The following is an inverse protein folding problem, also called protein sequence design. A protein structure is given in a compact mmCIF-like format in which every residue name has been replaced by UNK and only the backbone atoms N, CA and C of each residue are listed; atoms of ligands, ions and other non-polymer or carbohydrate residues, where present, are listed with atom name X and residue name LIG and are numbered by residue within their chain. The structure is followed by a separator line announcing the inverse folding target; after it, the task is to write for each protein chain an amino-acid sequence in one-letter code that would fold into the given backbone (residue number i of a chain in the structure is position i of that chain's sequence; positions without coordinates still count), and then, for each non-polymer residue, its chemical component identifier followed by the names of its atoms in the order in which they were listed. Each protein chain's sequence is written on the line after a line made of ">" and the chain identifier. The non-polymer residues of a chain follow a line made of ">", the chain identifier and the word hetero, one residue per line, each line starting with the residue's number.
data_IF_871849477840
#
_entry.id   IF_871849477840
#
_cell.length_a   1.000
_cell.length_b   1.000
_cell.length_c   1.000
_cell.angle_alpha   90.00
_cell.angle_beta   90.00
_cell.angle_gamma   90.00
#
_symmetry.space_group_name_H-M   'P 1'
#
loop_
_entity.id
_entity.type
_entity.pdbx_description
1 polymer ?
#
# COMPACT_ATOMS: atom_id res chain seq x y z
N UNK A 1 36.86 -3.25 -22.06
CA UNK A 1 36.42 -4.07 -23.73
C UNK A 1 35.39 -4.41 -22.90
N UNK A 2 34.15 -3.90 -23.53
CA UNK A 2 33.31 -4.00 -24.36
C UNK A 2 32.29 -5.38 -25.35
N UNK A 3 31.08 -5.52 -24.85
CA UNK A 3 29.82 -4.79 -25.19
C UNK A 3 28.19 -5.00 -24.35
N UNK A 4 28.44 -3.89 -24.42
CA UNK A 4 26.67 -3.40 -24.16
C UNK A 4 25.67 -3.76 -25.23
N UNK A 5 25.15 -4.89 -25.32
CA UNK A 5 23.51 -4.51 -26.01
C UNK A 5 22.32 -4.27 -25.83
N UNK A 6 21.86 -2.85 -25.46
CA UNK A 6 20.39 -2.95 -25.82
C UNK A 6 19.82 -3.42 -26.95
N UNK A 7 18.44 -4.10 -26.77
CA UNK A 7 17.65 -4.56 -27.96
C UNK A 7 16.01 -3.87 -27.81
N UNK A 8 16.31 -2.91 -28.38
CA UNK A 8 15.04 -1.58 -28.48
C UNK A 8 13.89 -2.20 -29.61
N UNK A 9 12.91 -2.70 -30.01
CA UNK A 9 11.89 -2.71 -30.60
C UNK A 9 10.81 -2.91 -29.83
N UNK A 10 9.94 -1.83 -30.41
CA UNK A 10 9.44 -1.23 -31.69
C UNK A 10 7.78 -1.73 -31.36
N UNK A 11 7.35 -1.09 -30.48
CA UNK A 11 5.52 -1.13 -30.59
C UNK A 11 4.76 -0.74 -31.11
N UNK A 12 4.22 -1.21 -31.79
CA UNK A 12 3.55 -0.16 -33.40
C UNK A 12 1.85 -0.39 -32.55
N UNK A 13 1.50 0.97 -32.58
CA UNK A 13 0.06 0.91 -31.41
C UNK A 13 -1.23 1.13 -32.68
N UNK A 14 -2.04 0.05 -33.22
CA UNK A 14 -2.84 0.33 -34.00
C UNK A 14 -4.49 1.35 -33.59
N UNK A 15 -4.73 2.55 -33.52
CA UNK A 15 -6.25 2.80 -33.23
C UNK A 15 -7.15 1.85 -34.24
N UNK A 16 -7.79 1.51 -33.57
CA UNK A 16 -9.19 1.46 -34.23
C UNK A 16 -10.51 1.89 -33.78
N UNK A 17 -11.32 2.84 -34.46
CA UNK A 17 -12.73 3.39 -33.86
C UNK A 17 -13.55 2.41 -34.49
N UNK A 18 -14.61 2.32 -33.96
CA UNK A 18 -16.09 2.19 -34.19
C UNK A 18 -17.19 1.77 -33.02
N UNK A 19 -17.71 2.76 -32.75
CA UNK A 19 -19.15 3.44 -32.97
C UNK A 19 -20.30 2.50 -32.68
N UNK A 20 -21.19 3.08 -32.15
CA UNK A 20 -22.43 2.93 -31.46
C UNK A 20 -23.94 2.01 -31.80
N UNK A 21 -24.72 1.61 -30.93
CA UNK A 21 -25.79 1.23 -30.58
C UNK A 21 -26.04 0.11 -30.34
N UNK A 22 -27.11 0.78 -29.22
CA UNK A 22 -28.62 1.16 -29.02
C UNK A 22 -29.80 0.60 -29.15
N UNK A 23 -30.66 0.12 -27.81
CA UNK A 23 -31.84 -0.40 -27.91
C UNK A 23 -32.47 -0.76 -26.55
N UNK A 24 -33.55 -0.50 -26.14
CA UNK A 24 -34.01 -0.28 -25.28
C UNK A 24 -34.86 -1.40 -24.60
N UNK A 25 -35.30 -2.04 -22.86
CA UNK A 25 -35.75 -2.95 -22.70
C UNK A 25 -36.36 -2.84 -21.55
N UNK A 26 -37.36 -2.06 -20.98
CA UNK A 26 -38.19 -1.98 -19.52
C UNK A 26 -39.25 -3.37 -19.42
N UNK A 27 -39.08 -3.36 -18.08
CA UNK A 27 -40.74 -4.22 -17.33
C UNK A 27 -40.30 -5.40 -16.54
N UNK A 28 -40.05 -5.54 -15.51
CA UNK A 28 -41.36 -5.39 -14.85
C UNK A 28 -41.88 -6.12 -13.34
N UNK A 29 -42.46 -5.66 -12.37
CA UNK A 29 -43.24 -6.31 -11.14
C UNK A 29 -41.82 -6.01 -9.68
N UNK A 30 -42.58 -5.10 -9.06
CA UNK A 30 -43.91 -5.18 -8.10
C UNK A 30 -44.15 -5.94 -7.11
N UNK A 31 -44.08 -5.26 -5.62
CA UNK A 31 -44.83 -5.90 -4.60
C UNK A 31 -44.06 -7.21 -3.96
N UNK A 32 -43.53 -7.47 -2.32
CA UNK A 32 -44.29 -6.21 -1.52
C UNK A 32 -43.94 -7.61 -0.04
N UNK A 33 -43.91 -7.16 0.85
CA UNK A 33 -45.16 -7.57 2.29
C UNK A 33 -44.20 -7.43 3.51
N UNK A 34 -44.51 -7.08 4.62
CA UNK A 34 -44.24 -7.05 6.06
C UNK A 34 -44.18 -8.10 6.41
N UNK A 35 -43.36 -7.74 7.39
CA UNK A 35 -43.37 -8.65 8.97
C UNK A 35 -42.26 -8.78 10.40
N UNK A 36 -42.61 -8.45 10.94
CA UNK A 36 -42.85 -7.90 12.69
C UNK A 36 -42.58 -10.02 13.62
N UNK A 37 -41.16 -9.81 14.24
CA UNK A 37 -41.82 -11.15 14.86
C UNK A 37 -40.22 -10.76 16.33
N UNK A 38 -40.26 -10.68 17.14
CA UNK A 38 -39.17 -10.47 18.36
C UNK A 38 -39.05 -11.99 19.21
N UNK A 39 -37.82 -12.20 19.39
CA UNK A 39 -37.82 -13.23 20.86
C UNK A 39 -36.72 -13.92 20.77
N UNK A 40 -35.75 -13.14 22.03
CA UNK A 40 -34.81 -14.09 23.00
C UNK A 40 -33.36 -14.51 22.50
N UNK A 41 -32.29 -13.71 22.95
CA UNK A 41 -31.40 -14.18 23.80
C UNK A 41 -30.34 -15.25 23.62
N UNK A 42 -29.22 -14.36 23.29
CA UNK A 42 -27.80 -15.36 23.09
C UNK A 42 -26.73 -14.32 23.76
N UNK A 43 -26.12 -14.77 24.20
CA UNK A 43 -24.76 -14.43 24.87
C UNK A 43 -23.98 -15.15 24.63
N UNK A 44 -22.95 -14.48 23.41
CA UNK A 44 -21.38 -14.86 22.90
C UNK A 44 -20.65 -14.15 22.78
N UNK A 45 -19.77 -14.12 22.89
CA UNK A 45 -17.93 -13.47 22.74
C UNK A 45 -17.76 -13.85 21.40
N UNK A 46 -17.98 -12.05 20.48
CA UNK A 46 -17.59 -12.95 18.85
C UNK A 46 -16.51 -11.47 19.33
N UNK A 47 -15.16 -10.88 19.05
CA UNK A 47 -14.63 -9.92 18.66
C UNK A 47 -15.44 -9.44 17.38
N UNK A 48 -15.74 -8.32 16.61
CA UNK A 48 -16.69 -7.66 15.50
C UNK A 48 -15.57 -8.43 14.69
N UNK A 49 -15.71 -9.28 13.51
CA UNK A 49 -14.75 -9.05 11.91
C UNK A 49 -15.50 -8.37 11.08
N UNK A 50 -16.26 -6.93 11.55
CA UNK A 50 -16.24 -6.06 10.46
C UNK A 50 -15.91 -4.64 11.23
N UNK A 51 -15.06 -3.57 10.47
CA UNK A 51 -14.40 -2.86 11.06
C UNK A 51 -15.42 -1.61 10.74
N UNK A 52 -15.94 -0.39 11.80
CA UNK A 52 -17.01 0.04 11.67
C UNK A 52 -16.51 1.54 10.29
N UNK A 53 -17.19 1.83 9.71
CA UNK A 53 -16.84 3.22 9.06
C UNK A 53 -16.30 4.58 9.49
N UNK A 54 -16.29 4.34 10.90
CA UNK A 54 -15.50 5.83 11.46
C UNK A 54 -13.77 4.96 11.98
N UNK A 55 -13.77 4.05 11.55
CA UNK A 55 -12.08 3.04 12.27
C UNK A 55 -11.35 3.43 10.84
N UNK A 56 -11.61 4.40 10.24
CA UNK A 56 -10.49 4.83 8.65
C UNK A 56 -9.06 5.42 9.71
N UNK A 57 -7.64 4.68 9.44
CA UNK A 57 -6.47 4.80 9.73
C UNK A 57 -5.74 5.23 8.82
N UNK A 58 -5.22 6.43 8.99
CA UNK A 58 -4.06 6.82 8.11
C UNK A 58 -2.72 7.42 8.59
N UNK A 59 -1.95 6.59 8.08
CA UNK A 59 -0.84 6.78 8.58
C UNK A 59 0.17 7.77 7.27
N UNK A 60 0.85 8.86 7.98
CA UNK A 60 1.32 9.81 7.45
C UNK A 60 2.64 10.67 7.37
N UNK A 61 2.63 11.80 6.69
CA UNK A 61 3.90 12.40 7.84
C UNK A 61 3.90 12.76 9.45
N UNK A 62 2.25 12.77 9.79
CA UNK A 62 2.72 12.88 11.25
C UNK A 62 2.77 11.37 11.98
N UNK A 63 2.94 10.01 11.64
CA UNK A 63 3.10 9.34 11.78
C UNK A 63 5.18 9.42 11.60
N UNK A 64 5.35 10.07 10.93
CA UNK A 64 7.10 9.72 10.67
C UNK A 64 8.04 9.98 11.83
N UNK A 65 7.49 9.48 12.92
CA UNK A 65 8.68 9.68 14.20
C UNK A 65 8.35 8.21 15.09
N UNK A 66 9.63 7.96 15.34
CA UNK A 66 9.88 6.97 16.24
C UNK A 66 9.60 7.17 18.00
N UNK A 67 9.72 8.24 17.84
CA UNK A 67 9.35 8.99 18.99
C UNK A 67 8.22 8.71 19.48
N UNK A 68 7.79 7.75 20.94
CA UNK A 68 6.26 7.93 20.86
C UNK A 68 6.27 6.32 21.14
N UNK A 69 6.85 5.46 20.30
CA UNK A 69 6.64 3.79 20.24
C UNK A 69 7.55 3.48 21.79
N UNK A 70 6.90 2.73 22.19
CA UNK A 70 6.98 2.28 23.88
C UNK A 70 8.24 0.97 23.55
N UNK A 71 9.35 1.14 24.63
CA UNK A 71 10.14 -0.11 24.43
C UNK A 71 9.20 -1.90 24.33
N UNK A 72 8.34 -1.70 25.20
CA UNK A 72 7.35 -2.86 25.23
C UNK A 72 6.65 -2.92 24.10
N UNK A 73 6.09 -1.90 22.82
CA UNK A 73 5.17 -2.02 22.03
C UNK A 73 6.62 -2.58 20.98
N UNK A 74 8.08 -2.38 20.59
CA UNK A 74 8.59 -2.77 19.57
C UNK A 74 9.03 -3.99 20.17
N UNK A 75 9.00 -4.72 21.23
CA UNK A 75 9.44 -6.07 21.75
C UNK A 75 8.49 -6.91 21.37
N UNK A 76 6.73 -6.48 21.57
CA UNK A 76 5.46 -6.77 21.14
C UNK A 76 5.62 -7.16 19.44
N UNK A 77 6.01 -6.59 18.89
CA UNK A 77 6.16 -6.40 17.61
C UNK A 77 7.23 -7.45 17.01
N UNK A 78 8.43 -7.50 17.96
CA UNK A 78 9.14 -8.40 16.94
C UNK A 78 9.13 -9.94 17.87
N UNK A 79 8.23 -10.10 18.52
CA UNK A 79 8.25 -11.54 19.16
C UNK A 79 6.31 -11.79 18.96
N UNK A 80 6.17 -11.01 18.24
CA UNK A 80 4.43 -11.17 17.65
C UNK A 80 4.34 -12.83 16.54
N UNK A 81 3.61 -13.33 16.65
CA UNK A 81 3.15 -14.85 15.89
C UNK A 81 2.88 -14.45 14.67
N UNK A 82 3.31 -13.70 13.59
CA UNK A 82 2.88 -12.81 12.84
C UNK A 82 3.73 -12.75 11.58
N UNK A 83 3.46 -12.60 10.71
CA UNK A 83 4.48 -12.10 9.15
C UNK A 83 3.37 -11.42 8.54
N UNK A 84 3.92 -9.98 8.07
CA UNK A 84 3.66 -9.45 7.13
C UNK A 84 4.26 -9.55 5.70
N UNK A 85 3.12 -9.59 4.67
CA UNK A 85 3.14 -9.75 3.62
C UNK A 85 3.40 -8.25 2.83
N UNK A 86 4.73 -8.18 2.13
CA UNK A 86 4.42 -6.84 1.56
C UNK A 86 5.08 -7.19 0.22
N UNK A 87 4.18 -6.93 -0.84
CA UNK A 87 4.20 -7.10 -2.34
C UNK A 87 4.49 -5.67 -2.62
N UNK A 88 5.47 -5.37 -3.71
CA UNK A 88 5.75 -3.73 -4.09
C UNK A 88 6.74 -3.84 -5.66
N UNK A 89 6.28 -2.67 -5.87
CA UNK A 89 7.09 -2.02 -7.19
C UNK A 89 8.40 -1.24 -6.79
N UNK A 90 9.21 -0.91 -7.90
CA UNK A 90 10.75 -0.20 -7.03
C UNK A 90 10.50 0.61 -6.30
N UNK A 91 9.62 1.37 -5.90
CA UNK A 91 9.94 3.09 -4.82
C UNK A 91 9.26 2.09 -3.53
N UNK A 92 8.24 0.99 -3.48
CA UNK A 92 8.11 0.11 -2.13
C UNK A 92 9.42 -0.13 -1.94
N UNK A 93 10.59 -0.69 -2.39
CA UNK A 93 11.69 -1.00 -1.57
C UNK A 93 11.86 0.31 -0.68
N UNK A 94 11.86 1.20 -0.44
CA UNK A 94 11.78 2.36 0.29
C UNK A 94 11.51 1.72 1.49
N UNK A 95 10.61 1.24 2.01
CA UNK A 95 9.93 0.57 2.97
C UNK A 95 11.21 -0.20 3.91
N UNK A 96 11.34 -1.36 3.13
CA UNK A 96 12.33 -2.43 3.38
C UNK A 96 13.63 -1.50 3.72
N UNK A 97 14.03 -1.08 2.67
CA UNK A 97 15.70 -0.26 3.37
C UNK A 97 15.85 0.46 4.06
N UNK A 98 14.55 1.26 3.81
CA UNK A 98 14.88 2.03 5.38
C UNK A 98 14.46 1.46 6.66
N UNK A 99 13.87 0.08 6.80
CA UNK A 99 14.00 -0.15 8.29
C UNK A 99 15.05 -0.79 8.21
N UNK A 100 15.62 -1.58 6.96
CA UNK A 100 17.31 -2.05 7.58
C UNK A 100 18.33 -0.50 7.70
N UNK A 101 18.26 0.09 7.64
CA UNK A 101 18.98 1.44 8.05
C UNK A 101 18.64 1.62 9.53
N UNK A 102 17.04 1.79 9.93
CA UNK A 102 16.87 2.19 11.11
C UNK A 102 17.54 0.73 12.01
N UNK A 103 17.48 -0.18 11.79
CA UNK A 103 17.93 -1.30 12.40
C UNK A 103 19.67 -1.35 12.63
N UNK A 104 20.18 -0.72 11.29
CA UNK A 104 21.35 -0.65 11.25
C UNK A 104 22.15 0.36 12.50
N UNK A 105 21.25 1.34 12.74
CA UNK A 105 21.44 2.48 13.34
C UNK A 105 21.05 2.38 14.74
N UNK A 106 19.94 1.67 14.95
CA UNK A 106 18.96 1.36 16.18
C UNK A 106 18.82 -0.31 16.61
N UNK A 107 19.67 -1.31 16.91
CA UNK A 107 19.09 -2.29 16.90
C UNK A 107 18.03 -2.93 17.39
N UNK A 108 17.30 -2.40 18.60
CA UNK A 108 16.18 -2.49 19.07
C UNK A 108 14.78 -3.12 17.95
N UNK A 109 15.12 -2.24 17.20
CA UNK A 109 13.78 -2.36 15.86
C UNK A 109 14.71 -3.47 14.62
N UNK A 110 14.80 -4.33 15.50
CA UNK A 110 15.57 -5.39 14.53
C UNK A 110 14.31 -5.97 13.70
N UNK A 111 14.43 -6.05 12.18
CA UNK A 111 13.58 -6.52 11.14
C UNK A 111 14.78 -7.02 9.86
N UNK A 112 14.03 -8.26 9.35
CA UNK A 112 14.35 -8.99 8.68
C UNK A 112 13.13 -9.00 7.23
N UNK A 113 13.37 -8.95 6.53
CA UNK A 113 12.38 -9.00 4.85
C UNK A 113 13.29 -10.35 4.54
N UNK A 114 12.77 -11.64 3.89
CA UNK A 114 12.81 -12.54 3.30
C UNK A 114 12.40 -12.83 1.95
N UNK A 115 13.10 -12.91 0.80
CA UNK A 115 12.83 -12.67 -0.14
C UNK A 115 11.26 -14.03 -0.43
N UNK A 116 10.20 -13.26 -0.78
CA UNK A 116 9.30 -14.58 -1.50
C UNK A 116 9.04 -15.77 -0.38
N UNK A 117 9.07 -15.58 0.91
CA UNK A 117 9.04 -16.66 2.14
C UNK A 117 8.80 -15.53 3.27
N UNK A 118 8.89 -16.90 4.60
CA UNK A 118 8.57 -16.72 5.97
C UNK A 118 9.99 -16.26 6.34
N UNK A 119 10.58 -15.50 6.65
CA UNK A 119 11.61 -14.99 7.27
C UNK A 119 12.03 -15.94 8.75
N UNK A 120 13.18 -16.55 8.14
CA UNK A 120 13.86 -18.08 9.36
C UNK A 120 14.42 -17.16 10.58
N UNK A 121 14.90 -15.92 10.61
CA UNK A 121 14.98 -14.98 12.00
C UNK A 121 13.88 -15.25 12.77
N UNK A 122 13.88 -15.12 14.00
CA UNK A 122 13.23 -14.88 15.19
C UNK A 122 13.24 -13.55 16.04
N UNK A 123 13.11 -12.71 16.88
CA UNK A 123 13.23 -11.99 17.87
C UNK A 123 12.90 -10.45 16.86
N UNK A 124 12.93 -10.42 15.84
CA UNK A 124 13.00 -9.39 14.80
C UNK A 124 11.73 -9.25 14.17
N UNK A 125 10.53 -7.87 13.56
CA UNK A 125 10.03 -7.94 12.78
C UNK A 125 9.97 -8.75 11.34
N UNK A 126 9.46 -9.68 10.86
CA UNK A 126 9.31 -10.72 10.05
C UNK A 126 8.11 -10.17 8.85
N UNK A 127 9.07 -9.85 7.86
CA UNK A 127 8.34 -9.21 6.72
C UNK A 127 8.36 -10.38 5.25
N UNK A 128 7.14 -11.11 4.82
CA UNK A 128 7.80 -11.13 3.70
C UNK A 128 7.93 -10.49 2.21
N UNK A 129 8.36 -10.49 1.60
CA UNK A 129 9.12 -9.69 0.56
C UNK A 129 8.88 -10.85 -0.85
N UNK A 130 7.75 -10.03 -1.27
CA UNK A 130 7.05 -10.44 -2.97
C UNK A 130 6.09 -11.33 -3.27
N UNK A 131 5.76 -11.88 -3.80
CA UNK A 131 5.05 -13.17 -4.42
C UNK A 131 6.06 -14.49 -4.14
N UNK A 132 5.51 -15.38 -4.56
CA UNK A 132 6.25 -17.05 -4.60
C UNK A 132 7.59 -16.40 -5.58
N UNK A 133 7.86 -16.45 -6.19
CA UNK A 133 9.28 -16.12 -6.99
C UNK A 133 9.57 -14.83 -7.54
N UNK A 134 8.80 -13.78 -7.41
CA UNK A 134 9.45 -12.59 -7.78
C UNK A 134 9.23 -11.57 -6.64
N UNK A 135 9.76 -10.22 -6.21
CA UNK A 135 9.88 -9.17 -5.64
C UNK A 135 9.69 -7.65 -6.00
N UNK A 136 9.34 -7.96 -7.23
CA UNK A 136 8.77 -6.22 -8.44
C UNK A 136 7.78 -7.10 -8.53
N UNK A 137 6.28 -6.70 -8.27
CA UNK A 137 5.58 -7.25 -8.36
C UNK A 137 4.49 -6.55 -8.95
N UNK A 138 4.51 -6.67 -10.09
CA UNK A 138 3.45 -5.60 -10.86
C UNK A 138 1.88 -5.55 -10.81
N UNK A 139 1.01 -5.11 -11.28
CA UNK A 139 -0.15 -5.27 -10.82
C UNK A 139 -1.19 -6.46 -11.15
N UNK A 140 -0.62 -7.18 -12.69
CA UNK A 140 -1.41 -8.33 -12.54
C UNK A 140 -0.68 -9.48 -12.20
N UNK A 141 0.18 -9.12 -11.20
CA UNK A 141 0.59 -10.04 -10.29
C UNK A 141 -0.34 -10.01 -9.20
N UNK A 142 -0.71 -8.91 -8.95
CA UNK A 142 -1.21 -8.91 -7.20
C UNK A 142 -2.99 -8.76 -7.61
N UNK A 143 -3.43 -7.44 -8.23
CA UNK A 143 -4.68 -7.37 -8.02
C UNK A 143 -5.29 -6.78 -9.23
N UNK A 144 -4.44 -6.76 -10.41
CA UNK A 144 -4.76 -6.35 -11.55
C UNK A 144 -5.79 -7.96 -12.30
N UNK A 145 -5.05 -8.88 -12.68
CA UNK A 145 -5.72 -9.87 -13.17
C UNK A 145 -6.16 -11.38 -12.09
N UNK A 146 -6.62 -12.21 -12.53
CA UNK A 146 -7.30 -13.40 -11.40
C UNK A 146 -6.26 -14.21 -10.98
N UNK A 147 -5.23 -14.48 -12.01
CA UNK A 147 -4.19 -15.07 -11.79
C UNK A 147 -3.36 -14.74 -10.66
N UNK A 148 -3.17 -13.15 -10.26
CA UNK A 148 -2.46 -12.78 -9.21
C UNK A 148 -3.16 -12.31 -8.13
N UNK A 149 -4.71 -11.91 -8.31
CA UNK A 149 -4.96 -12.52 -6.83
C UNK A 149 -5.26 -14.15 -6.39
N UNK A 150 -5.20 -15.36 -7.42
CA UNK A 150 -5.27 -16.21 -7.09
C UNK A 150 -3.79 -16.58 -6.35
N UNK A 151 -2.94 -16.04 -7.07
CA UNK A 151 -1.56 -16.60 -6.15
C UNK A 151 -1.83 -15.76 -5.08
N UNK A 152 -2.05 -14.43 -4.87
CA UNK A 152 -2.64 -13.81 -3.27
C UNK A 152 -3.09 -14.95 -2.72
N UNK A 153 -4.12 -15.72 -3.04
CA UNK A 153 -5.01 -16.43 -2.07
C UNK A 153 -4.28 -17.49 -1.66
N UNK A 154 -3.38 -17.94 -2.63
CA UNK A 154 -2.23 -19.16 -2.18
C UNK A 154 -1.56 -18.93 -1.40
N UNK A 155 -1.00 -18.05 -1.21
CA UNK A 155 0.37 -17.61 -0.24
C UNK A 155 -0.29 -17.61 1.21
N UNK A 156 -1.66 -16.94 0.99
CA UNK A 156 -2.30 -16.40 3.02
C UNK A 156 -3.16 -17.82 2.70
N UNK A 157 -3.34 -18.30 2.28
CA UNK A 157 -4.00 -20.11 2.52
C UNK A 157 -2.72 -20.81 3.26
N UNK A 158 -1.97 -21.21 2.40
CA UNK A 158 -0.20 -21.83 2.85
C UNK A 158 -0.12 -21.33 3.99
N UNK A 159 -0.36 -19.59 4.36
CA UNK A 159 0.72 -19.67 5.37
C UNK A 159 -0.22 -18.03 6.69
N UNK A 160 -1.07 -18.80 7.25
CA UNK A 160 -1.89 -18.63 7.85
C UNK A 160 -1.21 -17.18 9.39
N UNK A 161 -0.31 -17.71 9.45
CA UNK A 161 0.63 -17.02 10.09
C UNK A 161 0.14 -14.91 9.60
N UNK A 162 0.22 -14.83 8.13
CA UNK A 162 0.02 -13.49 7.63
C UNK A 162 -0.66 -13.35 8.16
N UNK A 163 -1.06 -11.72 9.00
CA UNK A 163 -1.66 -10.93 9.05
C UNK A 163 -2.09 -10.00 8.56
N UNK A 164 -1.55 -9.46 8.09
CA UNK A 164 -1.34 -8.40 7.17
C UNK A 164 -0.58 -8.09 5.85
N UNK A 165 -1.12 -7.66 4.76
CA UNK A 165 -1.08 -7.54 3.42
C UNK A 165 -1.15 -6.11 2.70
N UNK A 166 0.43 -5.52 2.12
CA UNK A 166 0.20 -4.63 1.37
C UNK A 166 0.98 -4.70 0.45
N UNK A 167 0.30 -3.87 -0.59
CA UNK A 167 1.10 -3.70 -2.29
C UNK A 167 1.28 -2.30 -2.64
N UNK A 168 2.76 -2.30 -2.74
CA UNK A 168 2.97 -0.55 -3.23
C UNK A 168 3.18 -0.42 -4.72
N UNK A 169 2.37 0.89 -4.91
CA UNK A 169 2.73 1.64 -6.53
C UNK A 169 4.02 1.98 -6.55
N UNK A 170 4.55 2.52 -7.68
CA UNK A 170 5.77 2.93 -8.34
C UNK A 170 5.22 3.95 -9.32
N UNK A 171 5.75 4.89 -10.04
CA UNK A 171 5.25 5.91 -10.68
C UNK A 171 4.24 5.62 -11.69
N UNK A 172 4.35 4.48 -11.92
CA UNK A 172 2.84 3.54 -12.83
C UNK A 172 1.44 4.24 -12.39
N UNK A 173 1.48 4.86 -11.49
CA UNK A 173 0.29 5.11 -10.66
C UNK A 173 -0.57 6.00 -11.74
N UNK A 174 0.66 6.71 -11.92
CA UNK A 174 0.58 8.40 -12.61
C UNK A 174 -0.24 7.71 -14.16
N UNK A 175 -0.39 6.62 -14.49
CA UNK A 175 -0.99 6.33 -15.97
C UNK A 175 -2.04 5.61 -15.54
N UNK A 176 -2.60 4.92 -14.82
CA UNK A 176 -3.81 4.30 -14.38
C UNK A 176 -4.80 5.27 -14.50
N UNK A 177 -6.22 4.56 -14.84
CA UNK A 177 -7.08 5.14 -15.56
C UNK A 177 -7.81 5.01 -14.00
N UNK A 178 -8.90 5.40 -13.42
CA UNK A 178 -9.81 5.62 -12.63
C UNK A 178 -10.23 4.13 -12.50
N UNK A 179 -11.19 3.19 -13.67
CA UNK A 179 -11.00 2.42 -13.36
C UNK A 179 -9.99 0.83 -12.97
N UNK A 180 -8.81 1.60 -13.59
CA UNK A 180 -7.64 0.41 -12.77
C UNK A 180 -7.24 0.33 -11.60
N UNK A 181 -7.29 2.09 -10.70
CA UNK A 181 -7.16 2.14 -9.36
C UNK A 181 -8.60 1.85 -8.90
N UNK A 182 -9.58 1.68 -8.88
CA UNK A 182 -11.19 1.01 -9.02
C UNK A 182 -11.02 -0.39 -8.65
N UNK A 183 -10.55 -1.04 -9.63
CA UNK A 183 -10.04 -1.95 -9.50
C UNK A 183 -8.92 -2.82 -8.94
N UNK A 184 -7.67 -2.04 -8.22
CA UNK A 184 -6.96 -2.60 -7.15
C UNK A 184 -8.30 -2.60 -5.74
N UNK A 185 -8.59 -1.19 -5.67
CA UNK A 185 -9.33 -0.79 -4.50
C UNK A 185 -10.54 -2.25 -4.25
N UNK A 186 -11.51 -2.57 -5.33
CA UNK A 186 -12.06 -3.66 -4.91
C UNK A 186 -11.66 -4.77 -4.86
N UNK A 187 -10.43 -5.19 -5.60
CA UNK A 187 -9.74 -6.68 -5.28
C UNK A 187 -8.79 -6.28 -3.80
N UNK A 188 -8.33 -5.63 -3.72
CA UNK A 188 -8.12 -5.59 -1.61
C UNK A 188 -9.36 -5.60 -0.85
N UNK A 189 -10.34 -4.81 -1.30
CA UNK A 189 -12.01 -5.57 -0.10
C UNK A 189 -11.92 -6.59 -0.35
N UNK A 190 -12.17 -7.17 -1.87
CA UNK A 190 -13.14 -8.37 -1.90
C UNK A 190 -11.75 -9.86 -1.14
N UNK A 191 -10.41 -9.42 -1.21
CA UNK A 191 -9.65 -10.72 -0.53
C UNK A 191 -9.47 -10.18 0.65
N UNK A 192 -9.83 -8.84 1.78
CA UNK A 192 -10.26 -8.54 3.10
C UNK A 192 -11.43 -9.47 3.60
N UNK A 193 -12.51 -9.52 2.73
CA UNK A 193 -14.02 -10.21 2.53
C UNK A 193 -13.50 -11.99 2.73
N UNK A 194 -12.52 -12.37 2.15
CA UNK A 194 -12.34 -13.37 2.09
C UNK A 194 -11.24 -14.42 2.72
N UNK A 195 -10.40 -13.33 3.16
CA UNK A 195 -9.50 -13.30 4.06
C UNK A 195 -9.86 -12.41 5.64
N UNK A 196 -10.73 -12.31 6.57
CA UNK A 196 -10.78 -11.87 7.67
C UNK A 196 -9.75 -11.81 8.58
N UNK A 197 -9.08 -12.56 8.63
CA UNK A 197 -7.65 -12.84 9.69
C UNK A 197 -6.45 -11.26 9.33
N UNK A 198 -6.86 -11.48 7.30
CA UNK A 198 -5.64 -11.17 6.78
C UNK A 198 -6.49 -9.08 7.17
N UNK A 199 -5.22 -8.17 7.74
CA UNK A 199 -5.55 -6.78 7.51
C UNK A 199 -5.23 -5.92 6.11
N UNK A 200 -5.62 -6.08 4.81
CA UNK A 200 -5.44 -5.28 3.99
C UNK A 200 -4.98 -3.78 3.84
N UNK A 201 -3.78 -3.53 4.07
CA UNK A 201 -3.66 -2.24 3.66
C UNK A 201 -3.70 -1.61 2.77
N UNK A 202 -3.76 -0.23 2.44
CA UNK A 202 -4.01 0.20 1.26
C UNK A 202 -2.83 1.59 1.05
N UNK A 203 -2.38 1.69 -0.19
CA UNK A 203 -1.53 2.71 0.10
C UNK A 203 -1.47 3.37 -1.62
N UNK A 204 -1.10 4.55 -1.48
CA UNK A 204 -1.33 5.81 -2.23
C UNK A 204 0.62 5.63 -3.21
N UNK A 205 0.63 6.24 -4.17
CA UNK A 205 1.36 5.86 -4.77
C UNK A 205 2.47 7.05 -4.62
N UNK A 206 3.26 7.46 -5.25
CA UNK A 206 4.78 8.31 -4.89
C UNK A 206 4.39 9.70 -5.52
N UNK A 207 5.27 11.05 -4.98
CA UNK A 207 5.01 12.19 -5.28
C UNK A 207 6.03 12.35 -6.04
N UNK A 208 6.55 11.94 -6.83
CA UNK A 208 8.25 11.91 -7.51
C UNK A 208 8.24 12.63 -8.97
N UNK A 209 7.32 12.57 -9.42
CA UNK A 209 7.12 12.77 -11.10
C UNK A 209 5.93 14.37 -11.24
N UNK A 210 5.65 15.16 -12.01
CA UNK A 210 5.53 15.85 -12.92
C UNK A 210 4.51 15.78 -14.02
N UNK A 211 4.99 14.96 -14.74
CA UNK A 211 4.95 14.16 -15.75
C UNK A 211 3.29 12.91 -15.47
N UNK A 212 2.19 13.85 -16.14
CA UNK A 212 0.97 13.12 -15.86
C UNK A 212 0.42 13.00 -13.72
N UNK A 213 1.28 14.30 -13.33
CA UNK A 213 0.98 14.48 -11.74
C UNK A 213 -0.50 14.88 -11.68
N UNK A 214 -1.18 15.82 -12.62
CA UNK A 214 -2.18 15.61 -12.26
C UNK A 214 -3.38 14.30 -12.12
N UNK A 215 -3.60 13.75 -13.11
CA UNK A 215 -3.65 11.78 -12.66
C UNK A 215 -3.03 11.50 -11.70
N UNK A 216 -2.35 11.30 -11.63
CA UNK A 216 -1.00 10.73 -10.25
C UNK A 216 -2.26 11.32 -8.82
N UNK A 217 -1.91 12.87 -8.79
CA UNK A 217 -2.62 13.35 -7.42
C UNK A 217 -4.55 13.04 -7.52
N UNK A 218 -5.01 12.72 -8.65
CA UNK A 218 -6.32 12.20 -8.53
C UNK A 218 -6.06 11.10 -8.31
N UNK A 219 -5.25 9.90 -8.84
CA UNK A 219 -5.11 8.43 -8.36
C UNK A 219 -5.27 8.53 -6.66
N UNK A 220 -4.16 9.23 -6.39
CA UNK A 220 -3.94 9.26 -4.69
C UNK A 220 -5.26 9.59 -3.85
N UNK A 221 -6.04 10.77 -4.31
CA UNK A 221 -7.39 10.80 -4.03
C UNK A 221 -7.87 10.04 -3.97
N UNK A 222 -8.76 9.14 -4.84
CA UNK A 222 -9.43 8.18 -5.16
C UNK A 222 -8.90 6.81 -3.94
N UNK A 223 -7.85 6.77 -3.44
CA UNK A 223 -7.40 5.66 -3.03
C UNK A 223 -7.94 6.31 -1.20
N UNK A 224 -7.75 7.60 -0.93
CA UNK A 224 -8.00 8.13 0.06
C UNK A 224 -9.40 8.30 0.58
N UNK A 225 -10.17 8.58 -0.86
CA UNK A 225 -11.75 8.53 -1.20
C UNK A 225 -12.09 7.26 -0.81
N UNK A 226 -11.53 6.01 -0.88
CA UNK A 226 -11.84 4.24 -0.42
C UNK A 226 -11.87 4.58 0.84
N UNK A 227 -10.86 4.70 1.28
CA UNK A 227 -10.32 4.38 2.62
C UNK A 227 -11.22 5.20 3.37
N UNK A 228 -11.13 6.56 3.20
CA UNK A 228 -12.11 7.17 4.23
C UNK A 228 -13.83 6.36 4.40
N UNK A 229 -14.19 6.33 2.97
CA UNK A 229 -15.51 6.14 3.00
C UNK A 229 -15.95 5.13 3.88
N UNK A 230 -15.07 3.80 3.82
CA UNK A 230 -15.48 2.45 4.16
C UNK A 230 -14.77 1.58 5.08
N UNK A 231 -13.82 2.89 6.08
CA UNK A 231 -13.26 2.33 7.42
C UNK A 231 -12.12 1.87 7.22
N UNK A 232 -11.08 1.93 6.02
CA UNK A 232 -10.09 0.91 5.53
C UNK A 232 -8.87 1.56 5.82
N UNK A 233 -7.54 0.99 6.34
CA UNK A 233 -6.51 1.38 6.80
C UNK A 233 -5.68 1.79 5.55
N UNK A 234 -4.89 3.09 5.40
CA UNK A 234 -4.25 3.38 4.52
C UNK A 234 -2.77 4.04 5.06
N UNK A 235 -1.98 3.65 3.98
CA UNK A 235 -0.39 3.91 4.20
C UNK A 235 -0.49 4.63 3.42
N UNK A 236 -0.13 6.27 3.24
CA UNK A 236 -0.16 7.71 3.07
C UNK A 236 1.14 7.92 2.21
N UNK A 237 1.96 7.27 0.88
CA UNK A 237 3.38 7.22 0.72
C UNK A 237 3.56 8.66 0.27
N UNK A 238 2.54 9.35 -0.58
CA UNK A 238 2.45 10.36 -0.88
C UNK A 238 2.59 11.35 -0.18
N UNK A 239 2.23 11.44 1.10
CA UNK A 239 2.41 12.46 1.58
C UNK A 239 3.48 12.38 2.05
N UNK A 240 3.79 11.45 2.84
CA UNK A 240 5.42 11.36 3.15
C UNK A 240 6.17 11.39 2.23
N UNK A 241 5.90 11.84 1.31
CA UNK A 241 7.19 12.05 0.04
C UNK A 241 6.93 13.46 0.05
N UNK A 242 5.92 14.36 0.24
CA UNK A 242 5.61 15.72 0.67
C UNK A 242 5.86 16.83 1.19
N UNK A 243 6.07 16.11 2.45
CA UNK A 243 6.58 17.21 4.06
C UNK A 243 7.83 16.25 4.85
N UNK A 244 8.50 17.86 4.93
CA UNK A 244 9.68 17.14 5.74
C UNK A 244 9.56 18.83 6.34
N UNK A 245 9.80 18.82 7.69
CA UNK A 245 9.96 20.12 8.22
C UNK A 245 9.03 20.80 8.77
N UNK A 246 7.84 20.17 8.58
CA UNK A 246 6.44 21.13 9.21
C UNK A 246 6.02 21.73 7.12
N UNK A 247 6.74 21.44 6.51
CA UNK A 247 6.51 22.45 5.15
C UNK A 247 6.16 20.97 4.04
N UNK A 248 4.80 21.25 3.16
CA UNK A 248 4.54 20.33 2.23
C UNK A 248 5.11 21.02 1.08
N UNK A 249 5.21 20.31 0.24
CA UNK A 249 5.88 20.76 -0.65
C UNK A 249 4.69 20.64 -1.92
N UNK A 250 4.69 21.31 -3.07
CA UNK A 250 3.62 21.36 -4.10
C UNK A 250 4.07 21.83 -5.50
N UNK A 251 3.78 20.98 -6.69
CA UNK A 251 4.16 21.67 -7.92
C UNK A 251 2.95 22.39 -8.99
N UNK A 252 3.06 23.45 -9.96
CA UNK A 252 1.76 23.29 -10.48
C UNK A 252 2.23 23.20 -12.04
N UNK A 253 1.29 21.77 -12.05
CA UNK A 253 1.51 21.36 -13.63
C UNK A 253 -0.07 21.51 -14.37
N UNK A 254 -0.09 21.65 -15.78
CA UNK A 254 -1.08 22.46 -16.35
C UNK A 254 -2.27 23.28 -15.63
N UNK A 255 -1.76 24.08 -14.96
CA UNK A 255 -2.21 25.18 -13.92
C UNK A 255 -3.29 24.41 -12.63
N UNK A 256 -2.85 23.38 -12.22
CA UNK A 256 -2.94 22.57 -11.11
C UNK A 256 -2.25 22.87 -9.94
N UNK A 257 -2.29 22.88 -8.68
CA UNK A 257 -1.52 22.51 -7.93
C UNK A 257 -1.64 20.95 -7.65
N UNK A 258 -0.23 20.02 -7.66
CA UNK A 258 -0.63 19.23 -6.91
C UNK A 258 0.29 18.68 -5.72
N UNK A 259 0.47 17.87 -5.11
CA UNK A 259 1.51 17.23 -3.93
C UNK A 259 2.79 16.86 -5.15
N UNK A 260 3.72 16.93 -4.83
CA UNK A 260 5.22 16.86 -5.61
C UNK A 260 6.03 16.77 -3.91
N UNK A 261 7.03 15.90 -4.90
CA UNK A 261 8.16 15.34 -3.74
C UNK A 261 9.42 15.97 -3.08
N UNK A 262 9.15 16.48 -1.76
CA UNK A 262 10.11 17.87 -1.17
C UNK A 262 11.11 17.37 -1.85
N UNK A 263 12.03 19.30 -1.47
CA UNK A 263 13.43 18.78 -2.40
C UNK A 263 14.37 17.94 -1.86
N UNK A 264 14.19 17.99 -0.27
CA UNK A 264 15.13 17.40 0.88
C UNK A 264 15.36 15.48 0.16
N UNK A 265 13.84 15.26 -0.70
CA UNK A 265 13.95 13.90 -0.84
C UNK A 265 14.76 13.44 -2.42
N UNK A 266 14.44 14.43 -3.11
CA UNK A 266 14.59 14.50 -4.89
C UNK A 266 16.01 14.38 -5.18
N UNK A 267 16.51 13.52 -5.66
CA UNK A 267 17.94 12.71 -5.76
C UNK A 267 18.36 13.65 -6.87
N UNK A 268 17.88 14.33 -7.68
CA UNK A 268 18.53 15.50 -8.65
C UNK A 268 18.02 16.97 -7.91
N UNK A 269 17.71 17.24 -6.67
CA UNK A 269 18.14 18.62 -6.10
C UNK A 269 19.46 18.12 -5.40
N UNK A 270 20.46 19.30 -5.43
CA UNK A 270 22.02 19.33 -5.22
C UNK A 270 22.46 19.02 -4.11
N UNK A 271 23.06 18.38 -3.57
CA UNK A 271 23.74 17.50 -2.91
C UNK A 271 22.87 16.60 -1.88
N UNK A 272 21.73 16.32 -2.74
CA UNK A 272 20.96 14.96 -2.57
C UNK A 272 21.47 13.98 -3.21
N UNK A 273 21.48 12.48 -3.01
CA UNK A 273 22.33 11.38 -2.85
C UNK A 273 21.09 9.87 -3.38
N UNK A 274 21.03 9.61 -4.48
CA UNK A 274 20.46 8.26 -4.49
C UNK A 274 20.80 7.18 -3.28
N UNK A 275 19.85 6.64 -2.65
CA UNK A 275 20.07 5.90 -1.36
C UNK A 275 19.70 4.02 -1.73
N UNK A 276 20.52 3.13 -2.23
CA UNK A 276 20.18 2.21 -2.22
C UNK A 276 19.13 1.47 -3.75
N UNK A 277 19.19 2.48 -4.63
CA UNK A 277 18.69 2.51 -5.52
C UNK A 277 16.93 2.35 -5.63
N UNK A 278 16.90 3.51 -4.55
CA UNK A 278 15.39 3.76 -4.37
C UNK A 278 14.57 4.56 -4.96
N UNK A 279 15.21 5.32 -5.89
CA UNK A 279 14.73 6.64 -6.14
C UNK A 279 14.57 7.81 -5.34
N UNK A 280 15.07 7.92 -4.35
CA UNK A 280 15.25 8.70 -3.08
C UNK A 280 16.36 9.18 -2.19
N UNK A 281 16.28 9.62 -1.58
CA UNK A 281 17.53 9.73 -0.25
C UNK A 281 17.24 8.36 0.79
N UNK A 282 18.04 8.27 1.43
CA UNK A 282 18.16 7.30 2.70
C UNK A 282 17.34 8.17 3.78
N UNK A 283 17.31 9.57 3.81
CA UNK A 283 15.95 10.54 4.91
C UNK A 283 14.52 10.18 4.60
N UNK A 284 14.18 9.91 3.12
CA UNK A 284 12.86 9.59 2.94
C UNK A 284 12.64 8.30 3.11
N UNK A 285 13.40 7.35 2.55
CA UNK A 285 13.14 5.54 3.26
C UNK A 285 13.69 5.51 4.72
N UNK A 286 13.99 6.26 5.82
CA UNK A 286 13.92 6.40 7.02
C UNK A 286 12.30 6.54 7.56
N UNK A 287 11.66 7.93 6.99
CA UNK A 287 10.50 8.71 7.29
C UNK A 287 9.43 7.85 6.72
N UNK A 288 9.52 6.65 6.10
CA UNK A 288 8.14 5.70 5.69
C UNK A 288 8.75 4.44 6.46
N UNK A 289 9.56 4.13 6.70
CA UNK A 289 10.39 3.22 7.89
C UNK A 289 9.38 3.54 9.08
N UNK A 290 9.86 4.44 9.23
CA UNK A 290 9.29 5.14 10.35
C UNK A 290 7.69 5.27 10.83
N UNK A 291 7.47 5.32 9.72
CA UNK A 291 5.71 5.66 9.52
C UNK A 291 5.43 4.35 9.30
N UNK A 292 5.67 3.30 8.89
CA UNK A 292 5.47 1.54 8.58
C UNK A 292 5.38 1.32 10.52
N UNK A 293 6.61 1.34 11.19
CA UNK A 293 6.64 1.04 12.19
C UNK A 293 5.69 1.83 13.32
N UNK A 294 5.33 2.91 13.12
CA UNK A 294 4.31 3.54 13.88
C UNK A 294 3.08 2.92 13.82
N UNK A 295 2.34 2.95 12.37
CA UNK A 295 1.57 2.12 11.78
C UNK A 295 1.66 0.71 11.92
N UNK A 296 2.19 -0.40 12.49
CA UNK A 296 2.54 -1.38 13.19
C UNK A 296 1.77 -1.47 14.61
N UNK A 297 2.86 -0.79 15.32
CA UNK A 297 2.35 -0.35 16.81
C UNK A 297 1.10 -0.26 16.99
N UNK A 298 0.77 1.06 16.60
CA UNK A 298 -0.50 1.08 16.92
C UNK A 298 -1.69 -0.21 16.06
N UNK A 299 -1.56 -0.73 15.23
CA UNK A 299 -2.37 -1.94 14.67
C UNK A 299 -2.70 -2.85 15.50
N UNK A 300 -1.20 -3.01 15.95
CA UNK A 300 -1.24 -4.14 17.11
C UNK A 300 -1.77 -3.60 18.73
N UNK A 301 -2.36 -2.54 18.81
CA UNK A 301 -2.68 -1.94 20.17
C UNK A 301 -2.04 -1.35 21.13
N UNK A 302 -0.67 -0.86 20.21
CA UNK A 302 0.50 -0.67 21.35
C UNK A 302 0.56 0.97 21.14
N UNK A 303 0.36 1.59 20.32
CA UNK A 303 0.36 3.10 20.69
C UNK A 303 -1.08 3.56 19.88
N UNK A 304 -1.25 4.60 20.64
CA UNK A 304 -2.26 5.75 20.69
C UNK A 304 -1.94 7.15 19.84
#
# INVERSE_FOLDING_TARGET
>A
MIHSELIVVGLTLALGIAACGGGDGAGDRAAGDSGTGGGGASTASGGDPDPDPADARTFDHRHAALDGIPASCIDALKSGDFVFHYAHRSHGSQIIVGAESIEASSPVYGFEAEYCGVPAETGVFRMWDGMIDNNLVVGEQYWASEAGVDEVRAILGDHPEIRYSMWAWSSEIAEQTEQDVQRYLDALDALGQEFPKVTFIYMTGPADAEYNGVNRAKRNQQIRGFCRERGKILYDFEDLDVHFGGERHTAVVDGVEIPMQHPRFDVEASGNAEYEHTHTTQDSCEIKATAFWRMMAELEGCAQ
#
